data_IF_694413123341
#
_entry.id   IF_694413123341
#
_cell.length_a   1.000
_cell.length_b   1.000
_cell.length_c   1.000
_cell.angle_alpha   90.00
_cell.angle_beta   90.00
_cell.angle_gamma   90.00
#
_symmetry.space_group_name_H-M   'P 1'
#
loop_
_entity.id
_entity.type
_entity.pdbx_description
1 polymer ?
#
# COMPACT_ATOMS: atom_id res chain seq x y z
N UNK A 1 4.99 -22.33 0.81
CA UNK A 1 5.91 -21.63 0.03
C UNK A 1 4.96 -21.26 -1.29
N UNK A 2 5.03 -20.08 -1.28
CA UNK A 2 4.40 -19.02 -2.32
C UNK A 2 4.75 -19.51 -3.54
N UNK A 3 4.17 -19.79 -4.65
CA UNK A 3 5.25 -19.98 -5.94
C UNK A 3 4.97 -18.67 -6.32
N UNK A 4 6.29 -18.11 -6.67
CA UNK A 4 6.78 -16.94 -7.35
C UNK A 4 6.30 -16.81 -8.77
N UNK A 5 5.84 -18.11 -9.67
CA UNK A 5 5.56 -17.74 -10.84
C UNK A 5 3.94 -17.47 -10.81
N UNK A 6 3.59 -18.37 -10.03
CA UNK A 6 1.81 -17.78 -9.53
C UNK A 6 1.10 -16.34 -9.12
N UNK A 7 2.81 -15.74 -8.46
CA UNK A 7 2.36 -14.72 -8.32
C UNK A 7 2.65 -13.23 -9.34
N UNK A 8 3.88 -13.36 -10.05
CA UNK A 8 3.88 -13.27 -11.17
C UNK A 8 2.96 -12.63 -12.32
N UNK A 9 2.38 -14.23 -12.56
CA UNK A 9 1.49 -14.18 -13.18
C UNK A 9 0.36 -13.61 -12.95
N UNK A 10 -0.25 -13.39 -11.65
CA UNK A 10 -1.32 -12.70 -11.18
C UNK A 10 -0.96 -11.17 -11.14
N UNK A 11 0.28 -10.59 -11.02
CA UNK A 11 0.67 -9.48 -11.19
C UNK A 11 0.78 -8.75 -12.51
N UNK A 12 1.14 -9.84 -13.33
CA UNK A 12 0.88 -9.42 -15.22
C UNK A 12 -0.85 -9.12 -15.42
N UNK A 13 -1.89 -10.37 -14.55
CA UNK A 13 -3.02 -9.85 -15.30
C UNK A 13 -3.52 -9.09 -14.41
N UNK A 14 -2.90 -8.05 -13.61
CA UNK A 14 -3.77 -7.57 -12.94
C UNK A 14 -3.34 -5.94 -12.77
N UNK A 15 -2.97 -5.37 -14.86
CA UNK A 15 -2.40 -4.46 -15.22
C UNK A 15 -0.72 -4.15 -14.70
N UNK A 16 0.27 -5.33 -14.88
CA UNK A 16 1.61 -5.17 -15.20
C UNK A 16 2.08 -4.61 -13.34
N UNK A 17 1.17 -5.08 -12.35
CA UNK A 17 1.22 -4.64 -10.77
C UNK A 17 2.92 -5.38 -10.86
N UNK A 18 4.07 -4.32 -10.46
CA UNK A 18 5.16 -4.71 -10.07
C UNK A 18 5.46 -5.39 -8.99
N UNK A 19 6.16 -6.63 -9.19
CA UNK A 19 6.26 -7.92 -7.67
C UNK A 19 7.61 -7.32 -7.26
N UNK A 20 8.06 -7.78 -6.10
CA UNK A 20 9.34 -7.31 -5.30
C UNK A 20 9.17 -8.90 -4.55
N UNK A 21 10.07 -9.20 -4.27
CA UNK A 21 10.74 -10.47 -3.59
C UNK A 21 11.63 -9.55 -1.95
N UNK A 22 11.09 -9.41 -0.98
CA UNK A 22 11.47 -8.71 0.32
C UNK A 22 11.80 -9.18 1.38
N UNK A 23 13.04 -9.26 1.96
CA UNK A 23 12.92 -9.36 3.51
C UNK A 23 13.39 -8.72 4.46
N UNK A 24 12.60 -8.03 5.70
CA UNK A 24 12.83 -7.23 6.36
C UNK A 24 14.36 -7.32 7.25
N UNK A 25 13.89 -8.80 7.30
CA UNK A 25 15.58 -9.36 8.46
C UNK A 25 16.72 -9.18 7.61
N UNK A 26 16.72 -9.29 6.02
CA UNK A 26 17.81 -8.63 5.34
C UNK A 26 17.84 -7.77 4.93
N UNK A 27 17.35 -6.43 5.40
CA UNK A 27 16.92 -5.56 4.26
C UNK A 27 17.15 -5.76 2.95
N UNK A 28 16.45 -6.81 2.51
CA UNK A 28 16.43 -6.48 1.08
C UNK A 28 15.39 -6.56 0.40
N UNK A 29 15.47 -5.71 -0.66
CA UNK A 29 14.22 -4.97 -1.39
C UNK A 29 13.36 -4.05 -0.94
N UNK A 30 13.36 -3.25 0.29
CA UNK A 30 12.66 -2.71 0.75
C UNK A 30 12.64 -1.29 0.69
N UNK A 31 13.69 -0.42 0.02
CA UNK A 31 13.99 0.56 -0.40
C UNK A 31 13.49 0.75 -2.08
N UNK A 32 13.63 -0.17 -2.45
CA UNK A 32 13.38 -0.50 -3.58
C UNK A 32 11.64 -0.78 -4.30
N UNK A 33 11.15 -1.28 -3.54
CA UNK A 33 9.92 -1.48 -3.46
C UNK A 33 8.90 -0.70 -2.85
N UNK A 34 9.20 0.34 -2.05
CA UNK A 34 9.07 1.70 -1.43
C UNK A 34 9.30 2.28 -2.26
N UNK A 35 10.24 3.12 -2.91
CA UNK A 35 10.63 4.10 -4.03
C UNK A 35 9.40 3.67 -5.17
N UNK A 36 9.41 2.44 -5.71
CA UNK A 36 8.62 2.16 -6.97
C UNK A 36 6.92 2.96 -6.45
N UNK A 37 6.71 2.21 -5.75
CA UNK A 37 4.99 2.74 -5.01
C UNK A 37 5.23 4.54 -5.10
N UNK A 38 5.87 4.90 -4.54
CA UNK A 38 6.05 6.25 -4.22
C UNK A 38 6.47 6.78 -5.41
N UNK A 39 7.04 6.57 -6.76
CA UNK A 39 6.82 7.11 -7.85
C UNK A 39 5.73 6.75 -8.74
N UNK A 40 4.71 5.28 -8.56
CA UNK A 40 3.57 5.36 -9.33
C UNK A 40 2.82 6.18 -8.94
N UNK A 41 2.65 6.14 -7.35
CA UNK A 41 2.12 7.29 -7.03
C UNK A 41 1.69 8.89 -7.53
N UNK A 42 2.96 9.09 -7.41
CA UNK A 42 3.39 10.66 -7.99
C UNK A 42 3.04 10.46 -9.77
N UNK A 43 3.36 9.48 -10.17
CA UNK A 43 2.64 9.74 -11.59
C UNK A 43 1.09 9.47 -12.30
N UNK A 44 0.86 9.07 -10.98
CA UNK A 44 -1.09 8.85 -11.19
C UNK A 44 -1.69 9.97 -10.36
N UNK A 45 -1.02 11.06 -10.37
CA UNK A 45 -2.07 11.83 -9.01
C UNK A 45 -3.17 12.61 -9.43
N UNK A 46 -3.51 12.31 -10.87
CA UNK A 46 -4.78 12.57 -11.74
C UNK A 46 -5.71 11.77 -11.53
N UNK A 47 -5.59 10.83 -11.22
CA UNK A 47 -6.35 9.68 -11.25
C UNK A 47 -7.13 8.94 -9.97
N UNK A 48 -6.14 9.95 -8.82
CA UNK A 48 -5.85 9.28 -7.63
C UNK A 48 -7.49 10.04 -6.14
N UNK A 49 -8.09 10.60 -6.83
CA UNK A 49 -9.19 11.28 -6.13
C UNK A 49 -10.13 9.83 -5.09
N UNK A 50 -9.86 8.61 -5.75
CA UNK A 50 -11.08 7.36 -5.68
C UNK A 50 -9.97 6.33 -4.81
N UNK A 51 -8.78 6.70 -4.49
CA UNK A 51 -8.25 5.78 -4.13
C UNK A 51 -7.76 6.32 -1.99
N UNK A 52 -7.71 7.29 -2.18
CA UNK A 52 -7.89 8.54 -1.02
C UNK A 52 -8.83 8.44 -0.05
N UNK A 53 -10.30 8.65 -0.87
CA UNK A 53 -11.45 8.64 -0.22
C UNK A 53 -11.82 7.33 0.39
N UNK A 54 -11.35 5.99 0.08
CA UNK A 54 -11.79 4.97 0.59
C UNK A 54 -11.26 4.69 2.46
N UNK A 55 -9.51 5.55 1.98
CA UNK A 55 -9.00 4.89 3.31
C UNK A 55 -9.32 6.29 4.45
N UNK A 56 -9.25 7.10 4.15
CA UNK A 56 -10.25 8.41 4.59
C UNK A 56 -11.67 7.91 5.47
N UNK A 57 -12.43 7.73 4.46
CA UNK A 57 -13.63 6.66 5.11
C UNK A 57 -13.52 5.66 6.52
N UNK A 58 -12.54 4.92 6.54
CA UNK A 58 -12.41 3.72 7.58
C UNK A 58 -11.97 4.84 9.00
N UNK A 59 -11.97 6.02 8.90
CA UNK A 59 -11.91 6.55 10.59
C UNK A 59 -12.85 6.36 11.22
N UNK A 60 -13.78 5.86 12.09
CA UNK A 60 -14.42 6.07 12.92
C UNK A 60 -14.40 7.71 13.57
N UNK A 61 -14.67 8.43 13.09
CA UNK A 61 -15.25 9.99 14.32
C UNK A 61 -15.75 9.18 15.16
N UNK A 62 -14.96 8.74 15.91
CA UNK A 62 -14.63 8.51 17.89
C UNK A 62 -14.95 10.00 18.32
N UNK A 63 -16.01 10.76 17.90
CA UNK A 63 -16.09 11.54 18.85
C UNK A 63 -17.03 11.31 20.60
N UNK A 64 -15.85 11.09 21.16
CA UNK A 64 -15.86 11.05 22.60
C UNK A 64 -15.58 11.91 23.35
N UNK A 65 -16.73 12.80 23.88
CA UNK A 65 -16.33 13.79 25.20
C UNK A 65 -16.24 13.01 26.22
N UNK A 66 -15.37 14.16 26.88
CA UNK A 66 -15.17 14.22 28.64
C UNK A 66 -14.75 13.50 29.05
N UNK A 67 -14.04 13.70 30.07
CA UNK A 67 -13.90 13.46 31.09
C UNK A 67 -12.05 12.95 32.09
N UNK A 68 -11.62 14.17 32.00
CA UNK A 68 -10.48 13.51 33.69
C UNK A 68 -11.33 13.30 34.63
N UNK A 69 -10.81 12.10 35.40
CA UNK A 69 -11.26 12.04 36.81
C UNK A 69 -9.60 11.54 37.61
N UNK A 70 -10.05 12.28 38.74
CA UNK A 70 -8.50 11.95 39.52
C UNK A 70 -8.24 10.79 40.17
#
# INVERSE_FOLDING_TARGET
MVLEKKVREWCASKGDIPYFETSAKEDHNIDTAFLCIARLALEHEHDQDIYFKTVAEQVPDTKQTSGCAS
#
